data_IF_383525272269
#
_entry.id   IF_383525272269
#
_cell.length_a   1.000
_cell.length_b   1.000
_cell.length_c   1.000
_cell.angle_alpha   90.00
_cell.angle_beta   90.00
_cell.angle_gamma   90.00
#
_symmetry.space_group_name_H-M   'P 1'
#
loop_
_entity.id
_entity.type
_entity.pdbx_description
1 polymer ?
#
# COMPACT_ATOMS: atom_id res chain seq x y z
N UNK A 1 -4.02 17.43 -8.75
CA UNK A 1 -3.81 16.31 -7.83
C UNK A 1 -2.81 15.31 -8.34
N UNK A 2 -1.50 15.02 -8.27
CA UNK A 2 -0.64 13.40 -9.21
C UNK A 2 -1.99 12.17 -9.09
N UNK A 3 -2.29 11.79 -7.86
CA UNK A 3 -3.08 10.83 -7.83
C UNK A 3 -4.29 10.45 -8.64
N UNK A 4 -5.36 11.55 -8.40
CA UNK A 4 -6.39 12.01 -9.33
C UNK A 4 -5.85 11.87 -10.70
N UNK A 5 -4.72 12.77 -11.27
CA UNK A 5 -4.42 11.98 -12.45
C UNK A 5 -4.15 10.72 -13.08
N UNK A 6 -3.55 10.44 -12.36
CA UNK A 6 -3.18 8.85 -12.24
C UNK A 6 -4.00 8.00 -12.56
N UNK A 7 -5.21 7.90 -11.68
CA UNK A 7 -6.62 7.18 -12.08
C UNK A 7 -7.06 7.30 -13.55
N UNK A 8 -7.60 9.33 -13.39
CA UNK A 8 -8.19 9.80 -14.92
C UNK A 8 -7.60 9.44 -16.23
N UNK A 9 -6.37 8.84 -15.87
CA UNK A 9 -5.45 8.78 -17.10
C UNK A 9 -5.08 6.84 -17.26
N UNK A 10 -5.72 6.04 -16.42
CA UNK A 10 -5.97 5.13 -16.09
C UNK A 10 -4.62 4.35 -16.20
N UNK A 11 -3.28 4.91 -15.16
CA UNK A 11 -1.92 4.30 -15.50
C UNK A 11 -1.98 3.13 -14.06
N UNK A 12 -3.47 3.36 -13.05
CA UNK A 12 -3.58 2.33 -11.99
C UNK A 12 -4.05 0.74 -12.31
N UNK A 13 -3.43 -0.27 -11.79
CA UNK A 13 -4.20 -1.37 -12.28
C UNK A 13 -5.82 -1.63 -11.15
N UNK A 14 -6.05 -2.25 -11.98
CA UNK A 14 -7.65 -2.33 -11.20
C UNK A 14 -7.37 -3.39 -9.95
N UNK A 15 -6.30 -4.02 -9.93
CA UNK A 15 -6.40 -4.54 -8.43
C UNK A 15 -6.25 -3.91 -7.32
N UNK A 16 -5.01 -2.55 -7.52
CA UNK A 16 -4.72 -1.27 -6.45
C UNK A 16 -5.80 -0.14 -6.08
N UNK A 17 -7.00 -0.32 -7.21
CA UNK A 17 -7.97 0.30 -7.15
C UNK A 17 -8.79 -0.58 -6.14
N UNK A 18 -9.34 -1.69 -6.22
CA UNK A 18 -10.16 -2.52 -5.24
C UNK A 18 -9.64 -2.74 -4.23
N UNK A 19 -8.35 -2.53 -4.04
CA UNK A 19 -7.40 -2.80 -2.99
C UNK A 19 -7.75 -1.40 -1.94
N UNK A 20 -7.62 -0.40 -2.57
CA UNK A 20 -7.83 1.07 -2.09
C UNK A 20 -9.00 1.73 -1.08
N UNK A 21 -10.08 1.25 -2.60
CA UNK A 21 -11.68 1.17 -2.36
C UNK A 21 -12.04 -0.37 -1.11
N UNK A 22 -11.88 -1.06 -0.43
CA UNK A 22 -11.53 -2.18 0.42
C UNK A 22 -11.03 -1.74 1.41
N UNK A 23 -10.01 -0.78 1.31
CA UNK A 23 -9.59 -0.37 3.02
C UNK A 23 -9.88 0.56 2.91
N UNK A 24 -10.31 1.71 2.08
CA UNK A 24 -11.21 2.63 2.96
C UNK A 24 -12.97 2.19 3.46
N UNK A 25 -12.99 1.16 2.80
CA UNK A 25 -14.49 1.15 3.52
C UNK A 25 -14.16 -0.41 4.57
N UNK A 26 -13.17 -1.02 4.96
CA UNK A 26 -13.04 -1.38 6.22
C UNK A 26 -12.52 -0.45 6.67
N UNK A 27 -11.78 0.46 6.84
CA UNK A 27 -11.16 1.26 8.24
C UNK A 27 -11.53 2.80 7.82
N UNK A 28 -13.12 2.94 6.98
CA UNK A 28 -13.27 4.20 6.92
C UNK A 28 -13.01 5.19 6.10
N UNK A 29 -11.62 5.72 5.86
CA UNK A 29 -10.71 5.95 4.86
C UNK A 29 -9.25 6.08 4.87
N UNK A 30 -8.85 6.09 3.58
CA UNK A 30 -7.75 5.89 3.12
C UNK A 30 -6.64 7.12 3.02
N UNK A 31 -5.87 7.47 3.46
CA UNK A 31 -4.41 8.29 2.59
C UNK A 31 -3.67 7.63 2.29
N UNK A 32 -3.57 8.51 0.81
CA UNK A 32 -2.44 7.84 -0.05
C UNK A 32 -1.47 8.58 0.24
N UNK A 33 0.04 8.01 -0.35
CA UNK A 33 1.32 9.10 0.04
C UNK A 33 2.42 8.67 -1.43
N UNK A 34 1.47 8.08 -1.54
CA UNK A 34 2.46 7.92 -3.58
C UNK A 34 1.40 6.54 -4.32
N UNK A 35 1.83 7.08 -5.48
CA UNK A 35 0.62 6.03 -6.42
C UNK A 35 1.60 5.79 -7.65
N UNK A 36 0.98 5.82 -8.98
CA UNK A 36 2.14 5.67 -9.69
C UNK A 36 3.17 7.16 -10.33
N UNK A 37 2.31 8.41 -9.91
CA UNK A 37 2.75 9.31 -9.48
C UNK A 37 3.78 9.67 -8.43
N UNK A 38 4.99 10.28 -8.21
CA UNK A 38 5.37 10.56 -6.74
C UNK A 38 6.23 10.21 -6.27
N UNK A 39 6.83 9.07 -7.60
CA UNK A 39 7.97 7.78 -6.51
C UNK A 39 9.05 8.01 -7.82
N UNK A 40 10.06 7.45 -7.32
CA UNK A 40 10.96 7.40 -8.10
C UNK A 40 11.16 6.35 -9.12
N UNK A 41 11.62 6.51 -10.45
CA UNK A 41 11.32 5.33 -11.74
C UNK A 41 11.92 3.92 -10.86
N UNK A 42 13.22 4.01 -10.47
CA UNK A 42 13.23 2.97 -9.79
C UNK A 42 13.75 2.33 -7.98
N UNK A 43 13.15 1.45 -7.83
CA UNK A 43 12.70 0.98 -6.17
C UNK A 43 14.27 1.13 -5.46
N UNK A 44 15.32 0.62 -6.50
CA UNK A 44 16.71 0.46 -5.94
C UNK A 44 17.33 0.39 -7.28
N UNK A 45 18.64 0.67 -7.46
CA UNK A 45 19.23 0.64 -8.86
C UNK A 45 19.25 -0.66 -9.56
N UNK A 46 19.06 -0.63 -10.76
CA UNK A 46 18.88 -1.15 -11.61
C UNK A 46 17.12 -1.98 -11.92
N UNK A 47 16.80 -1.58 -10.46
CA UNK A 47 15.31 -2.67 -10.25
C UNK A 47 14.00 -1.14 -10.64
N UNK A 48 13.27 -1.45 -11.88
CA UNK A 48 12.29 -0.38 -11.84
C UNK A 48 10.80 -0.88 -10.21
N UNK A 49 10.62 0.19 -9.98
CA UNK A 49 9.49 0.17 -9.25
C UNK A 49 8.39 -0.47 -9.27
N UNK A 50 7.26 -0.96 -8.74
CA UNK A 50 6.37 -1.47 -9.15
C UNK A 50 5.11 -0.13 -9.32
N UNK A 51 5.45 0.75 -8.60
CA UNK A 51 4.25 2.26 -8.89
C UNK A 51 4.75 2.84 -10.01
N UNK A 52 5.59 2.68 -10.62
CA UNK A 52 5.98 3.34 -12.06
C UNK A 52 4.97 2.57 -12.99
N UNK A 53 4.70 0.93 -12.87
CA UNK A 53 3.66 0.67 -13.68
C UNK A 53 2.15 0.58 -13.11
N UNK A 54 1.87 1.59 -11.86
CA UNK A 54 0.85 1.68 -11.53
C UNK A 54 -0.02 -0.03 -10.66
N UNK A 55 0.77 -0.47 -10.23
CA UNK A 55 0.70 -2.00 -9.17
C UNK A 55 1.26 -1.90 -7.83
N UNK A 56 1.60 -0.07 -7.44
CA UNK A 56 1.38 -0.19 -6.30
C UNK A 56 1.11 1.22 -5.77
N UNK A 57 0.57 1.10 -4.29
CA UNK A 57 -0.10 1.76 -3.43
C UNK A 57 0.73 1.70 -2.09
N UNK A 58 1.47 3.51 -1.73
CA UNK A 58 1.79 3.73 -0.23
C UNK A 58 0.83 4.37 0.63
N UNK A 59 0.40 3.67 1.44
CA UNK A 59 -0.84 4.19 2.68
C UNK A 59 -0.27 4.78 3.83
N UNK A 60 -0.52 5.79 3.53
CA UNK A 60 -0.11 6.39 5.05
C UNK A 60 -0.52 6.91 6.17
N UNK A 61 -1.94 6.44 6.01
CA UNK A 61 -3.52 6.70 7.06
C UNK A 61 -4.50 5.88 6.73
N UNK A 62 -5.07 5.30 7.87
CA UNK A 62 -6.15 4.71 7.53
C UNK A 62 -7.19 4.77 8.66
N UNK A 63 -8.73 5.65 8.42
CA UNK A 63 -9.17 6.07 10.05
C UNK A 63 -8.88 7.27 10.07
N UNK A 64 -8.12 8.00 9.51
CA UNK A 64 -7.70 8.94 10.27
C UNK A 64 -6.39 8.85 11.34
N UNK A 65 -6.17 7.54 11.40
CA UNK A 65 -4.62 6.87 12.32
C UNK A 65 -3.85 6.82 11.00
N UNK A 66 -2.54 7.52 11.82
CA UNK A 66 -1.40 7.82 10.79
C UNK A 66 -1.07 6.06 10.87
N UNK A 67 -0.28 6.00 9.66
CA UNK A 67 1.05 4.55 10.13
C UNK A 67 1.52 4.79 11.04
N UNK A 68 2.50 6.04 10.55
CA UNK A 68 3.67 6.84 11.63
C UNK A 68 3.71 6.48 12.64
N UNK A 69 4.15 5.91 13.80
CA UNK A 69 3.74 5.93 15.61
C UNK A 69 2.61 4.70 15.62
N UNK A 70 2.14 4.21 14.79
CA UNK A 70 1.00 3.06 14.87
C UNK A 70 1.35 1.71 13.90
N UNK A 71 2.57 0.81 14.57
CA UNK A 71 2.65 -0.01 13.56
C UNK A 71 3.06 -1.53 14.89
N UNK A 72 2.63 -0.98 16.03
CA UNK A 72 3.06 -2.04 16.89
C UNK A 72 1.71 -3.08 16.72
N UNK A 73 2.12 -4.26 17.78
CA UNK A 73 0.79 -5.04 18.34
C UNK A 73 -0.61 -4.68 18.60
N UNK A 74 -1.19 -5.12 17.87
CA UNK A 74 -2.53 -4.26 17.91
C UNK A 74 -3.47 -2.93 17.50
N UNK A 75 -1.98 -2.52 16.45
CA UNK A 75 -2.43 -1.21 15.83
C UNK A 75 -3.07 -1.21 14.70
N UNK A 76 -3.54 -0.07 14.00
CA UNK A 76 -3.87 0.04 12.77
C UNK A 76 -3.79 -1.08 11.64
N UNK A 77 -1.81 -0.68 11.52
CA UNK A 77 -1.22 -1.23 10.78
C UNK A 77 -1.35 -3.21 10.99
N UNK A 78 -1.25 -3.24 12.05
CA UNK A 78 -1.40 -4.90 11.78
C UNK A 78 -2.42 -5.26 11.43
N UNK A 79 -3.52 -4.66 11.86
CA UNK A 79 -5.11 -4.78 11.42
C UNK A 79 -5.32 -4.90 9.87
N UNK A 80 -4.73 -3.68 9.59
CA UNK A 80 -5.00 -3.67 7.96
C UNK A 80 -3.71 -4.49 7.00
N UNK A 81 -2.99 -5.08 7.67
CA UNK A 81 -1.94 -6.01 6.65
C UNK A 81 -2.77 -7.59 6.68
N UNK A 82 -3.19 -7.59 8.20
CA UNK A 82 -3.87 -9.10 7.90
C UNK A 82 -5.31 -9.22 7.42
N UNK A 83 -5.94 -7.30 7.25
CA UNK A 83 -6.84 -7.88 6.15
C UNK A 83 -6.88 -7.75 4.75
N UNK A 84 -5.63 -7.26 4.09
CA UNK A 84 -4.80 -7.29 2.93
C UNK A 84 -4.47 -9.00 2.49
N UNK A 85 -3.89 -9.84 3.79
CA UNK A 85 -3.78 -11.08 3.34
C UNK A 85 -4.50 -12.29 3.34
N UNK A 86 -6.44 -11.32 3.82
CA UNK A 86 -7.17 -12.30 3.93
C UNK A 86 -8.08 -12.14 2.29
N UNK A 87 -7.22 -11.11 1.88
CA UNK A 87 -8.00 -11.01 0.33
C UNK A 87 -7.85 -12.64 -0.51
N UNK A 88 -8.91 -12.61 -1.49
CA UNK A 88 -8.77 -14.19 -2.54
C UNK A 88 -7.38 -13.93 -3.48
N UNK A 89 -6.85 -14.80 -3.75
CA UNK A 89 -5.75 -15.00 -4.44
C UNK A 89 -5.92 -14.23 -5.26
N UNK A 90 -6.68 -14.16 -6.31
CA UNK A 90 -6.80 -13.07 -7.53
C UNK A 90 -6.48 -11.63 -7.24
N UNK A 91 -6.49 -11.29 -5.76
CA UNK A 91 -6.63 -9.61 -5.75
C UNK A 91 -5.70 -9.44 -4.31
N UNK A 92 -4.97 -10.87 -4.31
CA UNK A 92 -3.85 -10.34 -2.61
C UNK A 92 -2.61 -9.71 -3.43
N UNK A 93 -1.85 -9.20 -2.71
CA UNK A 93 -0.69 -8.43 -3.61
C UNK A 93 0.06 -9.54 -3.63
N UNK A 94 1.39 -9.08 -4.31
CA UNK A 94 2.84 -9.90 -4.05
C UNK A 94 3.64 -9.46 -2.67
N UNK A 95 3.40 -7.90 -2.45
CA UNK A 95 4.65 -7.32 -1.54
C UNK A 95 3.23 -6.62 -0.23
N UNK A 96 3.76 -6.69 0.66
CA UNK A 96 3.00 -5.77 1.67
C UNK A 96 4.13 -5.22 2.85
N UNK A 97 4.68 -4.90 2.44
CA UNK A 97 5.96 -3.98 3.40
C UNK A 97 5.47 -2.74 4.23
N UNK A 98 6.00 -3.45 5.56
CA UNK A 98 5.57 -2.25 6.80
C UNK A 98 6.73 -2.49 7.50
N UNK A 99 6.66 -2.51 8.84
CA UNK A 99 7.83 -2.63 10.30
C UNK A 99 7.11 -4.13 10.62
N UNK A 100 6.41 -4.38 10.04
CA UNK A 100 5.72 -5.92 10.33
C UNK A 100 5.69 -6.92 9.10
N UNK A 101 6.81 -8.01 10.02
CA UNK A 101 6.39 -9.29 8.91
C UNK A 101 5.25 -10.17 9.73
N UNK A 102 4.09 -10.38 8.83
CA UNK A 102 2.95 -11.21 9.00
C UNK A 102 3.07 -12.35 8.48
N UNK A 103 4.06 -12.60 7.92
CA UNK A 103 3.98 -14.16 6.38
C UNK A 103 3.40 -13.81 5.79
N UNK A 104 3.63 -14.48 4.36
CA UNK A 104 3.08 -14.14 3.06
C UNK A 104 3.85 -13.06 2.63
N UNK A 105 3.06 -12.85 1.79
CA UNK A 105 4.03 -11.19 1.56
C UNK A 105 4.29 -9.91 2.33
N UNK A 106 3.66 -10.44 3.19
CA UNK A 106 4.21 -9.42 4.46
C UNK A 106 5.55 -9.48 4.61
N UNK A 107 6.48 -8.46 4.76
CA UNK A 107 7.94 -8.48 5.39
C UNK A 107 8.20 -7.14 6.05
N UNK A 108 9.01 -7.05 6.50
CA UNK A 108 9.41 -5.77 7.27
C UNK A 108 10.21 -5.18 6.41
N UNK A 109 10.67 -3.54 5.95
CA UNK A 109 12.24 -2.87 6.05
C UNK A 109 11.73 -2.02 6.73
N UNK A 110 12.84 -1.58 7.22
CA UNK A 110 13.20 -0.50 7.96
C UNK A 110 12.57 1.18 7.58
N UNK A 111 12.59 1.40 6.19
CA UNK A 111 12.56 2.70 6.05
C UNK A 111 10.99 2.57 5.61
N UNK A 112 9.97 1.90 5.69
CA UNK A 112 8.15 2.05 5.51
C UNK A 112 7.96 2.37 7.02
N UNK A 113 8.72 3.04 8.08
CA UNK A 113 8.06 3.36 9.27
C UNK A 113 6.82 4.23 9.25
N UNK A 114 6.66 4.97 8.41
CA UNK A 114 5.46 6.24 7.93
C UNK A 114 4.32 5.72 7.00
N UNK A 115 4.47 4.32 6.38
CA UNK A 115 3.59 3.86 5.48
C UNK A 115 3.67 2.38 5.21
N UNK A 116 2.41 1.82 4.75
CA UNK A 116 2.45 0.78 3.99
C UNK A 116 2.43 0.80 2.62
N UNK A 117 3.39 -0.15 1.87
CA UNK A 117 3.53 -0.26 0.50
C UNK A 117 2.70 -1.46 0.45
N UNK A 118 1.90 -1.05 -0.66
CA UNK A 118 1.57 -2.77 -1.26
C UNK A 118 1.49 -2.91 -2.85
N UNK A 119 2.24 -4.07 -3.43
CA UNK A 119 3.00 -4.05 -4.75
C UNK A 119 1.90 -5.41 -4.95
N UNK A 120 1.60 -5.37 -6.42
CA UNK A 120 1.31 -6.20 -7.15
C UNK A 120 2.00 -6.53 -8.31
#
# INVERSE_FOLDING_TARGET
MLFRSDVANHRINVRVLVLMLYMAEAHGSITVSSLDSGHRLYSRPGVISAHKYGLAVDIAALGGESILGHQQVGSITERAVRNILLLPVGLRPKQVISLLGLGGPSFPLADHYDHIHVGY
#
